data_IF_313705277382
#
_entry.id   IF_313705277382
#
_cell.length_a   1.000
_cell.length_b   1.000
_cell.length_c   1.000
_cell.angle_alpha   90.00
_cell.angle_beta   90.00
_cell.angle_gamma   90.00
#
_symmetry.space_group_name_H-M   'P 1'
#
loop_
_entity.id
_entity.type
_entity.pdbx_description
1 polymer ?
#
# COMPACT_ATOMS: atom_id res chain seq x y z
N UNK A 1 11.14 13.84 -2.82
CA UNK A 1 10.53 12.95 -2.26
C UNK A 1 9.26 13.07 -1.46
N UNK A 2 8.40 12.05 -2.41
CA UNK A 2 6.76 11.99 -1.84
C UNK A 2 6.81 11.47 -0.59
N UNK A 3 6.15 12.90 0.55
CA UNK A 3 6.30 12.48 1.69
C UNK A 3 4.95 11.17 1.67
N UNK A 4 4.57 10.89 2.74
CA UNK A 4 3.62 10.30 3.41
C UNK A 4 2.72 11.25 4.11
N UNK A 5 2.92 12.52 4.26
CA UNK A 5 2.11 13.50 4.82
C UNK A 5 0.29 13.09 4.21
N UNK A 6 0.09 13.49 5.67
CA UNK A 6 -1.42 12.49 6.04
C UNK A 6 -2.49 13.42 5.47
N UNK A 7 -2.14 14.37 5.20
CA UNK A 7 -3.07 15.68 4.32
C UNK A 7 -2.37 16.39 3.11
N UNK A 8 -2.88 16.31 1.84
CA UNK A 8 -2.25 16.82 0.23
C UNK A 8 -3.38 18.14 0.02
N UNK A 9 -3.05 18.89 0.28
CA UNK A 9 -3.27 20.05 -0.79
C UNK A 9 -3.39 20.36 -2.15
N UNK A 10 -3.67 20.37 -3.63
CA UNK A 10 -3.42 19.95 -5.16
C UNK A 10 -4.70 20.35 -5.63
N UNK A 11 -4.14 21.63 -6.18
CA UNK A 11 -4.91 22.55 -7.03
C UNK A 11 -5.34 21.39 -8.70
N UNK A 12 -6.91 21.31 -9.34
CA UNK A 12 -7.45 21.27 -10.56
C UNK A 12 -6.73 22.34 -11.18
N UNK A 13 -6.51 22.43 -12.99
CA UNK A 13 -6.57 23.43 -13.84
C UNK A 13 -7.98 24.70 -14.17
N UNK A 14 -8.84 24.29 -12.80
CA UNK A 14 -9.71 25.28 -13.00
C UNK A 14 -9.88 25.95 -11.33
N UNK A 15 -8.66 25.46 -10.75
CA UNK A 15 -8.33 26.68 -9.48
C UNK A 15 -9.45 25.78 -8.40
N UNK A 16 -9.98 24.76 -8.97
CA UNK A 16 -10.32 23.92 -7.40
C UNK A 16 -9.49 23.23 -6.61
N UNK A 17 -9.65 23.69 -5.39
CA UNK A 17 -8.57 22.50 -4.60
C UNK A 17 -9.27 21.75 -3.66
N UNK A 18 -8.65 20.38 -3.82
CA UNK A 18 -8.68 18.97 -3.41
C UNK A 18 -7.41 18.80 -1.79
N UNK A 19 -8.40 18.61 -1.35
CA UNK A 19 -7.47 18.23 0.00
C UNK A 19 -7.59 16.63 -0.02
N UNK A 20 -6.91 15.81 -0.06
CA UNK A 20 -6.70 14.36 0.10
C UNK A 20 -6.15 14.22 1.42
N UNK A 21 -6.78 13.17 1.96
CA UNK A 21 -6.47 12.33 3.41
C UNK A 21 -6.30 11.28 3.25
N UNK A 22 -5.53 10.09 4.07
CA UNK A 22 -5.63 9.20 4.04
C UNK A 22 -5.96 8.40 4.68
N UNK A 23 -7.09 7.75 5.05
CA UNK A 23 -7.22 6.57 6.06
C UNK A 23 -6.19 6.60 7.10
N UNK A 24 -6.51 6.14 8.76
CA UNK A 24 -5.52 5.56 9.11
C UNK A 24 -5.08 4.08 8.95
N UNK A 25 -3.62 4.15 8.66
CA UNK A 25 -2.62 3.03 8.45
C UNK A 25 -2.53 2.98 6.82
N UNK A 26 -3.46 3.61 5.83
CA UNK A 26 -3.27 3.30 4.45
C UNK A 26 -2.08 3.64 3.91
N UNK A 27 -1.57 4.76 4.23
CA UNK A 27 -0.12 5.00 4.16
C UNK A 27 1.03 3.93 4.60
N UNK A 28 0.84 3.81 5.44
CA UNK A 28 1.85 2.16 6.32
C UNK A 28 1.38 0.94 5.32
N UNK A 29 0.52 1.17 5.43
CA UNK A 29 -0.38 -0.43 4.27
C UNK A 29 0.22 -0.49 3.08
N UNK A 30 0.32 0.38 2.02
CA UNK A 30 -0.03 0.71 0.74
C UNK A 30 1.14 1.99 0.08
N UNK A 31 1.68 2.29 0.99
CA UNK A 31 2.68 3.46 0.38
C UNK A 31 4.09 2.85 0.96
N UNK A 32 4.75 2.36 0.10
CA UNK A 32 6.85 1.52 0.44
C UNK A 32 7.31 3.19 -0.11
N UNK A 33 8.25 3.69 0.42
CA UNK A 33 9.43 3.76 0.12
C UNK A 33 10.79 3.06 0.76
N UNK A 34 12.04 3.58 0.02
CA UNK A 34 13.41 3.15 0.56
C UNK A 34 14.08 3.22 1.97
N UNK A 35 14.45 2.55 2.46
CA UNK A 35 15.21 3.20 3.41
C UNK A 35 15.55 4.35 3.76
N UNK A 36 15.64 4.81 4.43
CA UNK A 36 16.53 6.33 5.19
C UNK A 36 18.20 5.79 5.63
N UNK A 37 18.19 4.99 5.96
CA UNK A 37 19.55 4.20 6.50
C UNK A 37 20.42 3.81 5.11
N UNK A 38 21.39 4.94 5.17
CA UNK A 38 22.70 5.07 4.32
C UNK A 38 23.50 4.34 4.34
N UNK A 39 23.82 3.89 5.45
CA UNK A 39 25.37 2.95 5.99
C UNK A 39 24.53 1.49 6.08
N UNK A 40 23.28 1.18 6.29
CA UNK A 40 22.81 0.22 5.70
C UNK A 40 22.88 -0.53 4.19
N UNK A 41 22.47 0.53 3.50
CA UNK A 41 22.53 0.53 1.91
C UNK A 41 23.99 0.49 1.36
N UNK A 42 24.57 1.23 2.02
CA UNK A 42 25.93 1.39 1.39
C UNK A 42 26.61 -0.27 1.80
N UNK A 43 26.14 -0.54 2.79
CA UNK A 43 27.14 -2.32 3.41
C UNK A 43 26.47 -3.34 2.50
N UNK A 44 24.92 -3.23 1.97
CA UNK A 44 24.11 -4.29 1.17
C UNK A 44 25.00 -4.25 -0.01
N UNK A 45 25.50 -3.11 -0.47
CA UNK A 45 26.16 -2.60 -1.99
C UNK A 45 27.34 -3.25 -2.28
N UNK A 46 27.91 -3.01 -0.91
CA UNK A 46 28.97 -3.67 -1.06
C UNK A 46 29.06 -4.99 -1.56
N UNK A 47 28.27 -5.98 -0.74
CA UNK A 47 27.89 -7.55 -0.69
C UNK A 47 27.34 -7.55 -2.35
N UNK A 48 26.58 -6.71 -2.56
CA UNK A 48 26.31 -7.12 -4.12
C UNK A 48 27.38 -6.75 -5.26
N UNK A 49 28.18 -5.97 -5.06
CA UNK A 49 29.34 -5.83 -5.84
C UNK A 49 30.18 -6.86 -5.49
N UNK A 50 30.46 -7.39 -4.16
CA UNK A 50 31.29 -8.49 -3.68
C UNK A 50 30.38 -10.33 -4.89
N UNK A 51 29.27 -10.05 -4.99
CA UNK A 51 28.40 -11.18 -5.68
C UNK A 51 27.89 -10.84 -6.94
N UNK A 52 29.06 -9.95 -7.19
CA UNK A 52 28.82 -9.42 -9.15
C UNK A 52 30.40 -10.06 -9.72
N UNK A 53 31.02 -10.49 -8.50
CA UNK A 53 32.36 -10.69 -8.99
C UNK A 53 33.38 -9.12 -9.29
N UNK A 54 32.92 -8.47 -8.58
CA UNK A 54 33.49 -7.25 -8.85
C UNK A 54 33.38 -6.53 -10.08
N UNK A 55 32.09 -6.74 -10.91
CA UNK A 55 32.39 -6.40 -12.05
C UNK A 55 31.18 -4.90 -12.50
N UNK A 56 30.17 -4.54 -11.88
CA UNK A 56 29.25 -3.99 -11.71
C UNK A 56 29.60 -2.78 -11.11
N UNK A 57 29.13 -1.47 -11.35
CA UNK A 57 29.23 -0.05 -10.87
C UNK A 57 28.88 0.07 -9.82
N UNK A 58 29.16 0.59 -9.32
CA UNK A 58 28.66 0.90 -7.55
C UNK A 58 27.56 1.87 -7.75
N UNK A 59 27.05 2.35 -8.97
CA UNK A 59 25.30 2.84 -8.96
C UNK A 59 24.20 1.83 -9.00
N UNK A 60 24.92 0.60 -10.04
CA UNK A 60 24.05 -0.44 -9.71
C UNK A 60 24.05 -1.60 -8.71
N UNK A 61 24.77 -1.34 -8.17
CA UNK A 61 24.66 -2.45 -6.90
C UNK A 61 23.97 -0.98 -5.63
N UNK A 62 24.37 0.44 -5.47
CA UNK A 62 23.34 1.07 -4.80
C UNK A 62 21.68 0.55 -5.15
N UNK A 63 21.57 0.68 -6.58
CA UNK A 63 19.99 0.33 -7.21
C UNK A 63 19.41 -1.12 -6.72
N UNK A 64 20.29 -2.06 -6.59
CA UNK A 64 19.92 -3.15 -6.09
C UNK A 64 20.23 -3.71 -4.50
N UNK A 65 20.79 -3.12 -3.82
CA UNK A 65 20.39 -2.86 -2.29
C UNK A 65 18.92 -2.21 -2.07
N UNK A 66 18.98 -1.52 -2.41
CA UNK A 66 17.79 -0.31 -1.80
C UNK A 66 16.60 -1.44 -2.37
N UNK A 67 16.70 -1.55 -3.92
CA UNK A 67 15.53 -3.04 -4.15
C UNK A 67 15.17 -3.99 -3.34
N UNK A 68 15.97 -4.32 -2.82
CA UNK A 68 16.42 -5.65 -1.64
C UNK A 68 15.84 -5.34 -0.58
N UNK A 69 16.31 -4.06 0.11
CA UNK A 69 15.27 -3.42 1.40
C UNK A 69 13.83 -3.42 1.44
N UNK A 70 13.59 -2.89 0.06
CA UNK A 70 12.03 -2.35 -0.03
C UNK A 70 11.47 -3.71 -0.18
N UNK A 71 11.97 -4.91 -1.02
CA UNK A 71 11.65 -6.07 -1.40
C UNK A 71 11.52 -6.86 -0.11
N UNK A 72 11.90 -6.97 0.90
CA UNK A 72 12.19 -7.23 2.25
C UNK A 72 11.01 -6.66 3.53
N UNK A 73 11.34 -5.16 3.09
CA UNK A 73 9.74 -4.06 3.76
C UNK A 73 8.47 -4.49 3.51
N UNK A 74 8.41 -4.53 2.11
CA UNK A 74 6.99 -5.47 1.30
C UNK A 74 6.52 -6.61 1.78
N UNK A 75 7.83 -7.52 1.86
CA UNK A 75 7.39 -8.83 2.51
C UNK A 75 7.03 -8.93 4.13
N UNK A 76 7.93 -8.16 4.37
CA UNK A 76 7.63 -8.01 6.32
C UNK A 76 6.80 -7.51 6.29
N UNK A 77 5.75 -6.84 5.49
CA UNK A 77 4.32 -5.94 5.37
C UNK A 77 3.29 -7.19 4.92
N UNK A 78 3.26 -7.66 3.79
CA UNK A 78 2.28 -8.42 3.65
C UNK A 78 2.75 -9.60 4.52
N UNK A 79 3.48 -10.36 4.88
CA UNK A 79 3.66 -11.68 6.17
C UNK A 79 2.87 -11.02 7.13
N UNK A 80 3.23 -9.99 7.62
CA UNK A 80 2.38 -9.20 8.66
C UNK A 80 0.87 -9.11 8.26
N UNK A 81 0.45 -8.88 7.58
CA UNK A 81 -1.14 -9.25 6.98
C UNK A 81 -1.86 -10.69 6.99
N UNK A 82 -1.15 -11.69 6.80
CA UNK A 82 -1.62 -13.26 6.90
C UNK A 82 -2.59 -12.72 7.97
N UNK A 83 -3.64 -13.70 7.73
CA UNK A 83 -4.45 -13.91 8.79
C UNK A 83 -3.83 -14.91 10.11
N UNK A 84 -4.57 -14.75 11.04
CA UNK A 84 -3.48 -15.93 12.00
C UNK A 84 -3.77 -16.72 11.82
N UNK A 85 -2.03 -17.20 11.65
CA UNK A 85 -1.93 -18.58 10.92
C UNK A 85 -1.62 -19.81 11.75
N UNK A 86 -1.46 -19.29 12.92
CA UNK A 86 -1.13 -20.28 14.18
C UNK A 86 -1.95 -20.14 15.81
N UNK A 87 -2.57 -21.03 16.07
CA UNK A 87 -2.71 -20.43 17.46
C UNK A 87 -1.30 -20.72 18.64
N UNK A 88 -1.52 -20.13 19.90
CA UNK A 88 -0.41 -20.59 20.72
C UNK A 88 0.23 -21.74 20.53
N UNK A 89 -0.86 -23.15 21.21
CA UNK A 89 -0.55 -24.60 20.26
C UNK A 89 -0.01 -24.86 19.36
N UNK A 90 0.45 -24.05 18.02
CA UNK A 90 1.19 -24.34 17.15
C UNK A 90 0.29 -24.71 15.75
N UNK A 91 -1.07 -24.83 15.65
CA UNK A 91 -2.16 -25.19 14.90
C UNK A 91 -2.32 -24.30 13.90
N UNK A 92 -2.55 -24.86 12.50
CA UNK A 92 -2.82 -23.57 11.74
C UNK A 92 -4.20 -23.76 10.97
N UNK A 93 -4.66 -21.94 11.11
CA UNK A 93 -5.41 -21.76 10.79
C UNK A 93 -6.94 -22.25 9.70
N UNK A 94 -5.70 -22.67 8.18
CA UNK A 94 -6.40 -22.90 7.21
C UNK A 94 -6.63 -24.56 7.47
N UNK A 95 -6.62 -25.15 8.49
CA UNK A 95 -7.14 -26.31 8.44
C UNK A 95 -8.51 -26.43 9.28
N UNK A 96 -9.44 -25.64 9.55
CA UNK A 96 -10.54 -25.91 9.65
C UNK A 96 -11.85 -24.42 9.79
N UNK A 97 -12.89 -25.10 9.32
CA UNK A 97 -13.77 -23.94 8.92
C UNK A 97 -14.60 -23.79 10.13
N UNK A 98 -14.00 -22.32 10.68
CA UNK A 98 -15.09 -21.39 11.28
C UNK A 98 -14.33 -20.71 12.65
N UNK A 99 -14.32 -19.28 12.27
CA UNK A 99 -14.34 -18.69 13.29
C UNK A 99 -13.64 -18.57 14.69
N UNK A 100 -12.30 -18.09 14.15
CA UNK A 100 -11.33 -17.28 15.36
C UNK A 100 -11.21 -18.39 17.06
N UNK A 101 -11.40 -19.77 17.34
CA UNK A 101 -11.04 -20.15 17.88
C UNK A 101 -10.53 -21.66 17.49
N UNK A 102 -9.51 -22.16 18.32
CA UNK A 102 -8.72 -23.26 18.08
C UNK A 102 -9.74 -24.37 18.78
N UNK A 103 -10.10 -25.23 17.67
CA UNK A 103 -11.40 -26.51 18.02
C UNK A 103 -11.10 -27.67 17.91
N UNK A 104 -9.31 -27.60 17.95
CA UNK A 104 -8.76 -29.09 18.65
C UNK A 104 -9.04 -29.35 19.87
N UNK A 105 -9.42 -30.81 19.81
CA UNK A 105 -9.64 -31.31 21.52
C UNK A 105 -8.40 -31.06 22.32
N UNK A 106 -9.08 -30.37 23.46
CA UNK A 106 -7.20 -30.10 24.59
C UNK A 106 -6.43 -29.04 24.09
N UNK A 107 -7.39 -28.37 23.15
CA UNK A 107 -6.51 -26.81 23.10
C UNK A 107 -7.59 -25.76 23.75
N UNK A 108 -7.05 -25.25 24.86
CA UNK A 108 -7.51 -24.24 24.96
C UNK A 108 -7.30 -22.88 24.33
N UNK A 109 -6.57 -22.39 23.54
CA UNK A 109 -6.46 -21.07 22.89
C UNK A 109 -7.20 -20.80 22.37
N UNK A 110 -7.94 -19.20 23.36
CA UNK A 110 -9.01 -18.40 23.34
C UNK A 110 -9.11 -17.62 22.05
N UNK A 111 -8.02 -17.30 21.19
CA UNK A 111 -7.77 -16.36 20.47
C UNK A 111 -6.68 -16.99 19.31
N UNK A 112 -6.89 -17.32 17.88
CA UNK A 112 -5.56 -17.29 16.95
C UNK A 112 -4.81 -15.64 17.41
N UNK A 113 -3.46 -15.95 17.44
CA UNK A 113 -2.45 -14.51 17.86
C UNK A 113 -1.67 -14.54 15.86
N UNK A 114 -1.53 -13.27 15.19
CA UNK A 114 -1.02 -12.99 14.43
C UNK A 114 0.33 -13.00 14.01
N UNK A 115 1.11 -13.72 13.62
CA UNK A 115 3.03 -13.34 13.57
C UNK A 115 3.20 -12.22 13.98
N UNK A 116 2.33 -11.31 13.72
CA UNK A 116 2.82 -9.81 13.69
C UNK A 116 1.88 -9.48 15.34
N UNK A 117 1.52 -9.95 15.90
CA UNK A 117 0.79 -10.11 17.19
C UNK A 117 1.58 -11.02 18.29
N UNK A 118 2.69 -11.88 17.84
CA UNK A 118 3.23 -12.53 18.24
C UNK A 118 4.82 -11.76 18.44
N UNK A 119 5.06 -11.48 17.92
CA UNK A 119 6.38 -10.67 17.48
C UNK A 119 6.31 -9.20 18.42
N UNK A 120 5.34 -9.03 18.44
CA UNK A 120 5.49 -7.37 19.04
C UNK A 120 5.31 -7.52 20.39
N UNK A 121 4.07 -8.97 21.01
CA UNK A 121 4.41 -9.35 22.42
C UNK A 121 6.12 -9.39 22.80
N UNK A 122 6.66 -10.35 22.16
CA UNK A 122 8.30 -10.76 22.80
C UNK A 122 8.78 -9.25 22.58
N UNK A 123 8.63 -8.13 21.62
CA UNK A 123 9.42 -6.79 21.68
C UNK A 123 8.57 -6.06 22.68
N UNK A 124 7.53 -6.14 23.71
CA UNK A 124 7.39 -5.21 24.39
C UNK A 124 6.89 -3.85 23.99
N UNK A 125 5.91 -4.54 22.81
CA UNK A 125 5.23 -3.29 21.89
C UNK A 125 3.42 -3.32 21.44
N UNK A 126 2.45 -2.58 21.71
CA UNK A 126 1.22 -2.76 21.18
C UNK A 126 0.94 -3.97 20.40
N UNK A 127 0.13 -4.86 20.75
CA UNK A 127 -0.53 -5.79 19.92
C UNK A 127 -1.54 -5.62 18.51
N UNK A 128 -2.16 -3.88 19.29
CA UNK A 128 -2.95 -3.44 18.11
C UNK A 128 -2.51 -3.49 16.94
N UNK A 129 -2.62 -4.49 15.56
CA UNK A 129 -2.20 -4.61 14.29
C UNK A 129 -2.92 -3.69 13.51
N UNK A 130 -2.26 -2.59 13.50
CA UNK A 130 -2.80 -1.43 12.44
C UNK A 130 -3.33 -2.28 11.07
N UNK A 131 -2.98 -3.24 10.86
CA UNK A 131 -3.18 -3.69 9.47
C UNK A 131 -4.08 -4.92 9.35
N UNK A 132 -5.06 -5.12 10.55
CA UNK A 132 -5.96 -5.79 10.92
C UNK A 132 -7.43 -5.18 9.56
N UNK A 133 -8.20 -6.73 8.81
CA UNK A 133 -9.03 -6.45 8.21
C UNK A 133 -9.17 -6.77 7.30
N UNK A 134 -7.81 -7.36 6.83
CA UNK A 134 -7.48 -7.90 5.15
C UNK A 134 -8.57 -9.21 5.00
N UNK A 135 -9.20 -9.39 4.48
CA UNK A 135 -9.99 -10.95 4.05
C UNK A 135 -9.15 -11.95 2.60
N UNK A 136 -7.86 -11.58 2.37
CA UNK A 136 -6.90 -11.90 1.50
C UNK A 136 -5.58 -12.06 1.93
N UNK A 137 -5.06 -12.77 1.11
CA UNK A 137 -3.61 -12.58 1.43
C UNK A 137 -2.67 -11.42 0.48
N UNK A 138 -3.37 -11.11 -0.19
CA UNK A 138 -2.67 -10.37 -1.44
C UNK A 138 -2.80 -9.06 -1.08
N UNK A 139 -1.52 -8.20 -0.68
CA UNK A 139 -1.58 -6.91 -0.81
C UNK A 139 -1.03 -6.22 -1.73
N UNK A 140 -1.36 -4.85 -2.18
CA UNK A 140 -0.95 -4.40 -3.45
C UNK A 140 -0.24 -2.89 -2.59
N UNK A 141 1.00 -2.55 -3.48
CA UNK A 141 1.52 -1.10 -2.66
C UNK A 141 2.25 -0.70 -3.93
N UNK A 142 2.43 0.80 -3.50
CA UNK A 142 2.72 1.69 -4.24
C UNK A 142 4.38 2.05 -4.06
N UNK A 143 5.31 1.85 -4.74
CA UNK A 143 6.74 2.29 -4.36
C UNK A 143 7.31 3.81 -4.75
N UNK A 144 6.50 4.64 -3.73
CA UNK A 144 6.70 6.24 -4.01
C UNK A 144 8.26 6.60 -4.99
N UNK A 145 9.31 5.89 -3.86
CA UNK A 145 10.50 6.12 -5.11
C UNK A 145 10.47 6.17 -6.12
N UNK A 146 9.30 5.57 -7.16
CA UNK A 146 9.66 5.25 -8.54
C UNK A 146 8.78 5.64 -9.18
N UNK A 147 8.02 6.90 -8.17
CA UNK A 147 7.24 7.59 -8.82
C UNK A 147 7.32 9.50 -8.40
N UNK A 148 7.50 10.20 -9.48
CA UNK A 148 7.53 11.22 -8.67
C UNK A 148 6.69 11.94 -8.53
N UNK A 149 7.28 12.61 -7.31
CA UNK A 149 5.63 13.07 -6.67
C UNK A 149 4.96 14.30 -7.39
N UNK A 150 5.10 14.61 -8.12
CA UNK A 150 4.01 15.49 -9.23
C UNK A 150 3.45 14.47 -10.07
N UNK A 151 4.09 13.59 -10.77
CA UNK A 151 3.47 12.42 -10.94
C UNK A 151 2.39 11.76 -10.38
N UNK A 152 2.79 11.57 -9.28
CA UNK A 152 1.87 11.28 -8.19
C UNK A 152 0.72 12.45 -7.75
N UNK A 153 0.74 13.02 -7.37
CA UNK A 153 -0.44 14.08 -7.17
C UNK A 153 -1.35 14.05 -8.20
N UNK A 154 -0.37 14.14 -9.52
CA UNK A 154 -1.10 14.38 -10.67
C UNK A 154 -2.52 13.56 -10.82
N UNK A 155 -1.98 12.19 -10.73
CA UNK A 155 -2.64 11.01 -11.10
C UNK A 155 -3.74 10.73 -10.31
N UNK A 156 -3.86 11.45 -8.81
CA UNK A 156 -4.59 11.44 -7.14
C UNK A 156 -5.72 12.29 -7.96
N UNK A 157 -5.56 13.59 -8.79
CA UNK A 157 -6.30 14.74 -9.16
C UNK A 157 -7.03 14.28 -9.98
N UNK A 158 -6.09 13.73 -10.92
CA UNK A 158 -6.95 13.46 -12.18
C UNK A 158 -7.89 12.41 -12.20
N UNK A 159 -7.83 11.37 -11.09
CA UNK A 159 -9.10 10.53 -10.88
C UNK A 159 -10.40 10.56 -10.39
N UNK A 160 -9.45 12.23 -9.29
CA UNK A 160 -11.31 12.45 -8.28
C UNK A 160 -11.85 13.04 -9.86
N UNK A 161 -10.99 13.55 -10.61
CA UNK A 161 -11.59 14.79 -11.57
C UNK A 161 -12.36 14.15 -12.65
N UNK A 162 -11.90 12.70 -13.22
CA UNK A 162 -12.82 11.77 -13.96
C UNK A 162 -13.65 11.51 -13.20
N UNK A 163 -13.98 11.39 -11.80
CA UNK A 163 -15.37 11.06 -11.52
C UNK A 163 -16.13 12.09 -11.36
N UNK A 164 -15.47 12.97 -10.68
CA UNK A 164 -16.56 14.81 -9.97
C UNK A 164 -17.21 15.55 -11.74
N UNK A 165 -15.96 15.38 -12.67
CA UNK A 165 -16.30 16.20 -14.14
C UNK A 165 -16.42 15.31 -15.16
N UNK A 166 -17.34 14.36 -15.30
CA UNK A 166 -17.49 13.21 -16.33
C UNK A 166 -18.13 14.50 -17.92
N UNK A 167 -17.75 13.59 -18.85
CA UNK A 167 -18.18 14.28 -20.35
C UNK A 167 -19.31 14.95 -20.09
N UNK A 168 -18.91 16.14 -20.86
CA UNK A 168 -19.86 17.41 -20.68
C UNK A 168 -19.88 18.84 -19.50
N UNK A 169 -19.02 18.14 -18.38
CA UNK A 169 -19.18 19.15 -17.12
C UNK A 169 -18.10 20.55 -17.79
N UNK A 170 -18.87 21.86 -17.14
CA UNK A 170 -17.68 23.30 -18.27
C UNK A 170 -17.22 23.39 -16.52
N UNK A 171 -16.35 24.86 -17.35
CA UNK A 171 -15.91 25.44 -16.32
C UNK A 171 -16.82 25.86 -15.48
N UNK A 172 -16.84 26.19 -14.21
CA UNK A 172 -17.56 26.55 -12.98
C UNK A 172 -19.15 26.14 -12.62
N UNK A 173 -19.47 25.13 -13.65
CA UNK A 173 -20.02 24.03 -12.75
C UNK A 173 -20.23 23.81 -11.57
N UNK A 174 -21.27 23.58 -10.48
CA UNK A 174 -20.94 23.31 -9.24
C UNK A 174 -20.57 21.77 -8.83
N UNK A 175 -19.80 21.69 -8.27
CA UNK A 175 -19.23 20.36 -7.99
C UNK A 175 -20.48 19.68 -6.74
N UNK A 176 -20.43 18.40 -6.98
CA UNK A 176 -21.51 17.15 -6.47
C UNK A 176 -21.63 17.97 -4.83
N UNK A 177 -22.19 18.00 -3.75
CA UNK A 177 -22.08 18.10 -2.43
C UNK A 177 -21.57 16.63 -1.59
N UNK A 178 -20.82 16.98 -0.53
CA UNK A 178 -20.58 15.67 -0.40
C UNK A 178 -21.47 14.49 0.13
N UNK A 179 -21.45 13.62 -0.59
CA UNK A 179 -22.50 12.49 -0.29
C UNK A 179 -21.16 11.57 0.63
N UNK A 180 -21.46 10.73 1.15
CA UNK A 180 -20.37 10.06 1.89
C UNK A 180 -20.52 8.71 1.05
N UNK A 181 -20.76 8.84 -0.26
CA UNK A 181 -20.97 7.42 -1.37
C UNK A 181 -19.39 7.33 -1.74
N UNK A 182 -18.52 5.74 -1.35
CA UNK A 182 -17.75 5.37 -2.43
C UNK A 182 -17.49 5.64 -3.73
N UNK A 183 -16.65 6.21 -4.08
CA UNK A 183 -15.98 6.12 -5.20
C UNK A 183 -14.78 5.02 -5.35
N UNK A 184 -14.60 4.79 -6.43
CA UNK A 184 -13.29 3.92 -7.02
C UNK A 184 -12.90 4.55 -8.31
N UNK A 185 -11.58 5.13 -7.67
CA UNK A 185 -10.53 5.61 -8.31
C UNK A 185 -9.39 4.80 -9.15
N UNK A 186 -9.26 5.34 -10.60
CA UNK A 186 -8.70 4.36 -11.17
C UNK A 186 -6.82 5.44 -10.95
N UNK A 187 -5.97 4.87 -10.72
CA UNK A 187 -4.33 5.35 -10.55
C UNK A 187 -3.49 4.71 -11.59
N UNK A 188 -3.34 5.50 -12.68
CA UNK A 188 -2.22 4.98 -14.08
C UNK A 188 -0.77 5.43 -13.74
N UNK A 189 0.14 5.11 -13.31
CA UNK A 189 0.99 5.95 -13.45
C UNK A 189 1.70 5.94 -15.05
N UNK A 190 1.34 4.98 -16.14
CA UNK A 190 1.82 5.21 -17.20
C UNK A 190 2.88 4.07 -17.22
N UNK A 191 2.67 3.78 -18.92
CA UNK A 191 3.57 2.33 -19.07
C UNK A 191 5.45 2.59 -18.81
N UNK A 192 5.78 3.99 -18.50
CA UNK A 192 6.91 4.60 -18.16
C UNK A 192 7.51 3.81 -16.78
N UNK A 193 6.24 3.81 -15.97
CA UNK A 193 6.12 3.37 -14.24
C UNK A 193 5.65 1.98 -13.88
N UNK A 194 6.08 1.40 -14.87
CA UNK A 194 5.73 -0.44 -14.96
C UNK A 194 6.61 -1.10 -14.09
N UNK A 195 6.24 -1.19 -12.82
CA UNK A 195 6.81 -1.98 -11.05
C UNK A 195 6.49 -1.16 -10.47
N UNK A 196 6.14 -0.05 -10.21
CA UNK A 196 5.88 1.13 -9.22
C UNK A 196 4.30 0.17 -8.54
N UNK A 197 4.04 -0.15 -9.09
CA UNK A 197 2.76 -1.10 -8.14
C UNK A 197 2.86 -2.04 -8.02
N UNK A 198 3.11 -2.60 -6.94
CA UNK A 198 3.31 -4.50 -6.35
C UNK A 198 2.22 -4.73 -5.79
N UNK A 199 1.73 -6.09 -6.40
CA UNK A 199 0.72 -6.91 -5.61
C UNK A 199 1.63 -8.07 -5.34
N UNK A 200 1.78 -8.19 -4.07
CA UNK A 200 2.41 -9.15 -3.29
C UNK A 200 1.45 -10.04 -2.57
N UNK A 201 2.16 -11.30 -2.53
CA UNK A 201 1.30 -12.41 -1.93
C UNK A 201 1.74 -13.01 -0.61
N UNK A 202 1.26 -12.84 0.33
CA UNK A 202 1.71 -13.30 1.93
C UNK A 202 2.38 -14.57 1.54
N UNK A 203 3.55 -15.01 2.44
CA UNK A 203 4.27 -16.02 1.95
C UNK A 203 4.83 -16.11 0.46
N UNK A 204 5.15 -15.69 -0.18
CA UNK A 204 5.65 -15.80 -1.59
C UNK A 204 7.13 -15.06 -1.20
N UNK A 205 7.76 -15.72 -2.75
CA UNK A 205 8.81 -14.88 -2.75
C UNK A 205 8.62 -13.33 -3.33
N UNK A 206 9.43 -12.38 -3.01
CA UNK A 206 8.85 -11.03 -4.17
C UNK A 206 9.21 -11.27 -5.59
N UNK A 207 10.21 -12.50 -6.31
CA UNK A 207 10.40 -12.41 -7.76
C UNK A 207 9.00 -12.72 -8.39
N UNK A 208 8.30 -13.54 -7.71
CA UNK A 208 7.00 -13.79 -8.10
C UNK A 208 5.55 -12.94 -8.31
N UNK A 209 6.07 -11.96 -7.63
CA UNK A 209 4.68 -10.70 -7.16
C UNK A 209 4.57 -10.14 -8.69
N UNK A 210 3.20 -9.57 -8.45
CA UNK A 210 2.80 -9.43 -9.83
C UNK A 210 3.12 -7.49 -10.06
N UNK A 211 4.11 -7.02 -10.53
CA UNK A 211 4.07 -5.80 -11.17
C UNK A 211 2.90 -4.96 -11.97
N UNK A 212 2.76 -3.75 -11.80
CA UNK A 212 1.90 -3.01 -12.50
C UNK A 212 2.47 -1.40 -12.72
N UNK A 213 1.32 -1.28 -13.99
CA UNK A 213 1.63 0.31 -13.90
C UNK A 213 0.60 1.35 -12.78
N UNK A 214 -0.15 0.72 -12.31
CA UNK A 214 -1.05 1.36 -11.60
C UNK A 214 -2.33 0.20 -11.01
N UNK A 215 -2.91 1.21 -9.96
CA UNK A 215 -3.89 0.81 -9.00
C UNK A 215 -5.35 0.89 -9.17
N UNK A 216 -6.46 -0.05 -8.37
CA UNK A 216 -7.52 0.71 -7.78
C UNK A 216 -7.87 1.21 -6.70
N UNK A 217 -8.29 2.18 -6.16
CA UNK A 217 -8.12 2.83 -4.53
C UNK A 217 -10.18 2.97 -4.81
N UNK A 218 -10.22 3.03 -3.72
CA UNK A 218 -11.61 3.41 -3.45
C UNK A 218 -11.14 4.80 -2.14
N UNK A 219 -12.15 5.70 -2.41
CA UNK A 219 -12.05 7.13 -1.68
C UNK A 219 -13.48 7.29 -1.82
N UNK A 220 -13.91 8.09 -0.61
CA UNK A 220 -14.89 9.00 -0.27
C UNK A 220 -14.75 10.35 -0.11
N UNK A 221 -16.02 11.39 -0.38
CA UNK A 221 -16.18 12.49 -0.27
C UNK A 221 -16.37 13.01 0.93
N UNK A 222 -15.75 13.58 2.23
CA UNK A 222 -16.02 13.89 3.46
C UNK A 222 -15.97 15.34 4.10
N UNK A 223 -16.01 16.14 3.26
CA UNK A 223 -16.75 17.66 3.26
C UNK A 223 -16.10 18.02 1.80
N UNK A 224 -17.17 19.25 1.59
CA UNK A 224 -17.13 20.09 0.50
C UNK A 224 -17.67 21.78 1.11
N UNK A 225 -16.65 22.42 0.77
CA UNK A 225 -16.84 23.63 1.29
C UNK A 225 -16.99 24.68 -0.02
N UNK A 226 -16.86 25.89 -0.27
CA UNK A 226 -16.42 26.95 -1.38
C UNK A 226 -15.05 26.95 -2.26
N UNK A 227 -15.37 25.88 -3.76
CA UNK A 227 -14.09 25.70 -4.31
C UNK A 227 -13.25 24.52 -3.73
N UNK A 228 -13.14 24.24 -2.66
CA UNK A 228 -12.43 22.81 -1.55
C UNK A 228 -13.05 21.89 -1.04
N UNK A 229 -12.59 20.81 -1.75
CA UNK A 229 -13.28 19.09 -1.28
C UNK A 229 -12.17 18.96 -0.48
N UNK A 230 -12.44 17.57 0.06
CA UNK A 230 -11.85 16.90 1.28
C UNK A 230 -11.99 15.16 0.95
N UNK A 231 -11.51 14.64 0.24
CA UNK A 231 -11.50 13.33 -0.21
C UNK A 231 -10.69 12.32 1.28
N UNK A 232 -11.10 11.23 1.11
CA UNK A 232 -10.89 10.71 1.88
C UNK A 232 -10.37 8.91 1.44
N UNK A 233 -9.36 8.87 1.28
CA UNK A 233 -8.80 7.48 0.53
C UNK A 233 -8.49 6.21 1.69
N UNK A 234 -9.39 5.47 1.52
CA UNK A 234 -9.25 4.26 2.68
C UNK A 234 -8.96 3.07 2.39
N UNK A 235 -8.92 2.60 0.69
CA UNK A 235 -8.70 1.47 0.46
C UNK A 235 -7.93 1.12 -0.95
N UNK A 236 -6.78 0.00 -0.80
CA UNK A 236 -6.74 -0.16 -2.03
C UNK A 236 -6.98 -1.36 -2.65
N UNK A 237 -7.21 -2.14 -3.66
CA UNK A 237 -7.87 -2.93 -4.37
C UNK A 237 -6.75 -4.06 -4.36
N UNK A 238 -7.11 -5.51 -3.87
CA UNK A 238 -6.11 -6.21 -3.67
C UNK A 238 -5.84 -7.35 -4.60
N UNK A 239 -7.17 -7.62 -5.31
CA UNK A 239 -7.50 -8.51 -6.48
C UNK A 239 -8.41 -8.16 -7.57
N UNK A 240 -8.58 -8.81 -8.48
CA UNK A 240 -9.19 -7.98 -9.71
C UNK A 240 -11.05 -8.35 -9.94
N UNK A 241 -11.57 -7.03 -9.32
CA UNK A 241 -12.45 -6.84 -10.29
C UNK A 241 -12.91 -5.79 -11.84
N UNK A 242 -11.77 -5.52 -11.67
CA UNK A 242 -11.74 -4.59 -12.84
C UNK A 242 -10.55 -5.21 -14.13
N UNK A 243 -10.75 -4.61 -14.95
CA UNK A 243 -9.92 -4.85 -16.03
C UNK A 243 -8.81 -4.05 -15.86
N UNK A 244 -7.68 -4.91 -16.92
CA UNK A 244 -5.96 -4.71 -16.62
C UNK A 244 -5.68 -3.16 -16.96
N UNK A 245 -4.44 -2.93 -16.80
CA UNK A 245 -4.24 -1.14 -17.20
C UNK A 245 -3.39 -1.80 -18.23
#
# INVERSE_FOLDING_TARGET
MATANEEWVVSDWDGERYTIRFDKNFSKKHLATFSKDRERTEKEAYFEWLNSGKTRDAGENWQRAEHKFMDEKMKTTADNRNVANACTCGHLFNRHPGGGACNQAGCVCAKFTTVFAASRIAAGKPVEDPLAGMKTPKTTFIVLNWVPKADFESVVVQSIQAHEKPSGWKRGDPLAKAVNDEAVLKWDFGAARIGAVVQAQAGTDPSSWVRKQGCYIKAKKIATDWGRQTWQIFHMESSPPHAAF
#
